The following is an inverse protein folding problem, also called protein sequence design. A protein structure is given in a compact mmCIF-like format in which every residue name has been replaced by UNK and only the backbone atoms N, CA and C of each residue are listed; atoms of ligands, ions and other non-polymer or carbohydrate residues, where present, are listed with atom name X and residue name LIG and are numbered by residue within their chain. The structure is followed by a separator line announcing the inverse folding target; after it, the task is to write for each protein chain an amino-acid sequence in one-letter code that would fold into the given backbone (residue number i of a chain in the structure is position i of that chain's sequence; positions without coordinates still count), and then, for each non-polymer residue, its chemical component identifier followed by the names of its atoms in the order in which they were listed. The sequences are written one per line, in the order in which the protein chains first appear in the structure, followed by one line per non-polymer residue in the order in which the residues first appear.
data_IF_697841276219
#
_entry.id   IF_697841276219
#
_cell.length_a   1.000
_cell.length_b   1.000
_cell.length_c   1.000
_cell.angle_alpha   90.00
_cell.angle_beta   90.00
_cell.angle_gamma   90.00
#
_symmetry.space_group_name_H-M   'P 1'
#
loop_
_entity.id
_entity.type
_entity.pdbx_description
1 polymer ?
#
# COMPACT_ATOMS: atom_id res chain seq x y z
N UNK A 1 11.88 -18.36 -11.45
CA UNK A 1 10.98 -17.44 -10.64
C UNK A 1 10.76 -16.05 -11.40
N UNK A 2 9.77 -15.77 -10.76
CA UNK A 2 9.44 -14.17 -11.28
C UNK A 2 10.22 -13.59 -10.55
N UNK A 3 10.70 -12.52 -11.51
CA UNK A 3 11.59 -11.24 -10.80
C UNK A 3 10.49 -10.46 -9.84
N UNK A 4 11.72 -10.24 -8.72
CA UNK A 4 10.89 -9.24 -7.62
C UNK A 4 10.35 -8.27 -8.35
N UNK A 5 9.44 -7.58 -8.39
CA UNK A 5 8.40 -6.57 -9.03
C UNK A 5 8.69 -5.25 -8.17
N UNK A 6 9.22 -5.34 -7.02
CA UNK A 6 9.42 -4.34 -5.91
C UNK A 6 10.51 -4.87 -5.11
N UNK A 7 11.97 -3.94 -5.52
CA UNK A 7 12.52 -3.94 -4.76
C UNK A 7 13.32 -2.84 -3.52
N UNK A 8 13.83 -2.62 -2.85
CA UNK A 8 13.85 -0.92 -1.95
C UNK A 8 14.84 -0.33 -2.69
N UNK A 9 15.58 -0.51 -4.10
CA UNK A 9 16.05 0.58 -4.40
C UNK A 9 15.25 1.06 -5.46
N UNK A 10 14.15 0.57 -5.79
CA UNK A 10 13.09 1.32 -7.13
C UNK A 10 11.83 2.20 -6.62
N UNK A 11 11.79 1.74 -4.93
CA UNK A 11 10.86 2.50 -4.24
C UNK A 11 11.18 3.99 -4.06
N UNK A 12 10.12 4.59 -4.42
CA UNK A 12 10.23 5.86 -4.00
C UNK A 12 10.72 6.12 -2.73
N UNK A 13 11.52 7.36 -2.66
CA UNK A 13 11.56 7.63 -0.86
C UNK A 13 10.79 7.76 0.48
N UNK A 14 9.94 8.17 0.21
CA UNK A 14 8.75 8.08 0.76
C UNK A 14 7.61 7.30 0.92
N UNK A 15 7.25 6.13 0.37
CA UNK A 15 7.01 5.35 0.49
C UNK A 15 7.90 4.23 1.39
N UNK A 16 9.35 4.33 0.82
CA UNK A 16 10.25 3.66 1.51
C UNK A 16 10.02 3.99 3.19
N UNK A 17 10.07 5.21 3.17
CA UNK A 17 9.89 5.87 4.70
C UNK A 17 8.66 5.38 5.50
N UNK A 18 7.59 5.09 4.57
CA UNK A 18 6.12 4.65 5.08
C UNK A 18 6.33 3.38 5.83
N UNK A 19 7.11 2.95 4.57
CA UNK A 19 6.78 1.24 4.78
C UNK A 19 7.88 1.11 6.37
N UNK A 20 8.95 2.03 6.63
CA UNK A 20 10.16 1.54 7.71
C UNK A 20 9.49 1.99 9.03
N UNK A 21 8.44 3.08 8.53
CA UNK A 21 7.81 3.85 9.99
C UNK A 21 6.36 2.80 10.50
N UNK A 22 5.60 1.77 9.38
CA UNK A 22 4.75 0.35 9.97
C UNK A 22 5.27 -0.38 10.54
N UNK A 23 6.57 -0.57 9.83
CA UNK A 23 7.53 -1.84 10.38
C UNK A 23 8.47 -1.61 12.11
N UNK A 24 8.49 -0.26 12.47
CA UNK A 24 8.69 -0.36 13.30
C UNK A 24 7.79 -0.33 14.62
N UNK A 25 6.73 0.52 14.30
CA UNK A 25 5.45 0.49 14.68
C UNK A 25 4.52 -0.59 14.78
N UNK A 26 4.64 -1.58 14.21
CA UNK A 26 4.52 -3.06 14.38
C UNK A 26 5.74 -3.94 15.37
N UNK A 27 6.97 -3.67 15.38
CA UNK A 27 7.78 -4.14 16.49
C UNK A 27 7.47 -3.66 17.93
N UNK A 28 7.76 -2.32 17.59
CA UNK A 28 7.35 -1.44 19.17
C UNK A 28 6.10 -1.90 19.76
N UNK A 29 5.27 -2.11 18.91
CA UNK A 29 3.70 -2.15 19.53
C UNK A 29 3.56 -3.89 20.33
N UNK A 30 4.38 -4.51 19.48
CA UNK A 30 4.44 -5.90 19.54
C UNK A 30 5.27 -6.22 21.40
N UNK A 31 6.34 -5.71 21.07
CA UNK A 31 7.18 -5.72 22.52
C UNK A 31 6.68 -5.07 24.05
N UNK A 32 6.10 -4.11 23.44
CA UNK A 32 5.14 -3.08 24.83
C UNK A 32 3.94 -4.18 24.85
N UNK A 33 3.22 -4.88 24.23
CA UNK A 33 2.00 -5.61 24.49
C UNK A 33 2.73 -7.30 24.99
N UNK A 34 4.33 -7.46 25.10
CA UNK A 34 4.99 -8.65 25.84
C UNK A 34 4.95 -9.77 24.60
N UNK A 35 4.34 -9.31 23.54
CA UNK A 35 4.11 -10.67 22.27
C UNK A 35 5.14 -11.02 22.01
N UNK A 36 5.11 -12.28 21.81
CA UNK A 36 6.18 -13.10 21.20
C UNK A 36 5.81 -12.94 19.47
N UNK A 37 7.00 -13.18 18.64
CA UNK A 37 7.25 -13.22 17.60
C UNK A 37 6.29 -14.32 16.80
N UNK A 38 6.51 -15.77 18.04
CA UNK A 38 5.95 -16.66 16.82
C UNK A 38 4.27 -16.85 17.29
N UNK A 39 4.08 -16.43 18.80
CA UNK A 39 2.01 -16.26 19.13
C UNK A 39 1.68 -14.84 18.17
N UNK A 40 2.54 -13.65 17.86
CA UNK A 40 1.77 -12.76 16.32
C UNK A 40 1.81 -13.98 15.13
N UNK A 41 2.94 -14.05 14.73
CA UNK A 41 3.28 -15.17 13.45
C UNK A 41 1.91 -16.05 13.55
N UNK A 42 1.55 -17.01 14.33
CA UNK A 42 0.34 -17.72 14.24
C UNK A 42 -1.00 -17.16 14.00
N UNK A 43 -1.14 -15.86 14.86
CA UNK A 43 -2.45 -15.04 14.59
C UNK A 43 -2.38 -14.21 13.21
N UNK A 44 -1.58 -14.18 12.71
CA UNK A 44 -1.59 -13.90 11.39
C UNK A 44 -1.59 -14.71 10.19
N UNK A 45 -1.37 -15.77 10.43
CA UNK A 45 -0.68 -16.95 9.77
C UNK A 45 0.46 -16.58 8.62
N UNK A 46 1.75 -16.27 9.19
CA UNK A 46 2.55 -16.17 8.74
C UNK A 46 3.78 -16.46 8.94
N UNK A 47 4.78 -16.72 8.40
CA UNK A 47 5.97 -17.12 9.13
C UNK A 47 6.91 -15.95 9.74
N UNK A 48 7.72 -16.30 10.49
CA UNK A 48 8.57 -15.50 11.32
C UNK A 48 9.73 -15.12 10.63
N UNK A 49 9.89 -15.17 9.21
CA UNK A 49 11.04 -14.50 8.09
C UNK A 49 9.94 -13.95 7.31
N UNK A 50 8.67 -13.56 7.13
CA UNK A 50 7.91 -12.49 7.28
C UNK A 50 7.65 -11.66 8.23
N UNK A 51 7.17 -11.98 9.33
CA UNK A 51 7.40 -10.88 10.60
C UNK A 51 8.53 -10.07 10.59
N UNK A 52 9.60 -10.67 10.64
CA UNK A 52 11.28 -10.22 10.43
C UNK A 52 10.97 -9.01 9.04
N UNK A 53 10.81 -9.62 8.07
CA UNK A 53 10.95 -8.29 6.95
C UNK A 53 9.40 -6.98 6.94
N UNK A 54 8.30 -7.41 7.33
CA UNK A 54 7.63 -6.83 8.00
C UNK A 54 8.12 -5.73 9.01
N UNK A 55 8.39 -5.89 10.02
CA UNK A 55 9.17 -5.18 10.85
C UNK A 55 10.45 -4.34 10.68
N UNK A 56 11.06 -4.85 9.35
CA UNK A 56 12.50 -3.78 8.67
C UNK A 56 11.62 -3.34 7.46
N UNK A 57 10.13 -3.09 7.33
CA UNK A 57 9.58 -2.28 6.05
C UNK A 57 9.90 -2.64 5.11
N UNK A 58 9.94 -3.51 4.48
CA UNK A 58 10.21 -4.56 3.28
C UNK A 58 9.07 -4.08 2.38
N UNK A 59 9.43 -3.77 1.17
CA UNK A 59 8.22 -3.53 0.26
C UNK A 59 7.66 -4.19 -0.66
N UNK A 60 8.42 -5.50 -0.22
CA UNK A 60 7.83 -6.46 -1.04
C UNK A 60 7.19 -7.87 0.17
N UNK A 61 6.68 -6.94 1.14
CA UNK A 61 5.52 -7.93 2.22
C UNK A 61 4.35 -6.76 1.38
N UNK A 62 3.26 -7.57 1.14
CA UNK A 62 2.27 -7.33 0.88
C UNK A 62 1.50 -6.44 1.81
N UNK A 63 0.73 -5.23 1.58
CA UNK A 63 0.22 -4.53 2.77
C UNK A 63 -0.68 -4.97 3.00
N UNK A 64 -1.84 -5.96 3.15
CA UNK A 64 -2.53 -6.57 3.77
C UNK A 64 -1.83 -7.41 4.74
N UNK A 65 -0.58 -7.63 4.72
CA UNK A 65 0.13 -8.58 5.76
C UNK A 65 0.47 -6.99 6.78
N UNK A 66 0.98 -6.41 6.61
CA UNK A 66 1.11 -4.97 7.47
C UNK A 66 0.03 -4.48 8.21
N UNK A 67 -1.34 -4.84 7.50
CA UNK A 67 -2.70 -4.14 7.89
C UNK A 67 -2.98 -5.53 9.32
N UNK A 68 -2.92 -6.13 8.41
CA UNK A 68 -3.19 -7.26 9.66
C UNK A 68 -2.84 -7.38 10.95
N UNK A 69 -0.97 -6.97 11.23
CA UNK A 69 -0.31 -7.03 12.28
C UNK A 69 -0.77 -6.09 13.21
N UNK A 70 -0.82 -4.80 12.06
CA UNK A 70 -1.42 -3.32 12.83
C UNK A 70 -2.86 -3.72 13.48
N UNK A 71 -3.49 -3.89 12.91
CA UNK A 71 -5.32 -4.62 13.33
C UNK A 71 -4.81 -5.56 14.97
N UNK A 72 -4.34 -6.69 14.94
CA UNK A 72 -4.03 -7.74 15.33
C UNK A 72 -3.20 -6.47 17.04
N UNK A 73 -2.47 -5.45 17.00
CA UNK A 73 -1.85 -5.02 17.43
C UNK A 73 -2.84 -3.75 18.06
N UNK A 74 -3.82 -3.27 17.73
CA UNK A 74 -4.88 -2.37 18.06
C UNK A 74 -4.48 -0.95 17.52
N UNK A 75 -3.74 -1.11 16.69
CA UNK A 75 -3.13 0.44 16.00
C UNK A 75 -3.75 0.48 14.47
N UNK A 76 -4.04 -0.26 14.46
CA UNK A 76 -4.80 0.36 12.61
C UNK A 76 -4.97 1.56 12.50
N UNK A 77 -6.10 2.03 13.15
CA UNK A 77 -7.15 3.28 12.85
C UNK A 77 -5.95 4.60 12.95
N UNK A 78 -4.49 4.51 13.77
CA UNK A 78 -3.73 5.74 13.76
C UNK A 78 -2.43 5.51 12.72
N UNK A 79 -2.46 3.63 12.68
CA UNK A 79 -1.02 4.12 11.81
C UNK A 79 -1.67 3.90 10.52
N UNK A 80 -2.83 3.32 9.92
CA UNK A 80 -3.30 3.82 8.12
C UNK A 80 -5.06 3.82 8.74
N UNK A 81 -4.73 4.92 9.25
CA UNK A 81 -6.78 5.61 9.59
C UNK A 81 -7.45 5.11 8.31
N UNK A 82 -8.94 5.09 8.26
CA UNK A 82 -9.87 5.21 6.90
C UNK A 82 -9.54 6.14 6.21
N UNK A 83 -9.74 5.78 4.95
CA UNK A 83 -9.83 6.81 3.95
C UNK A 83 -11.07 7.79 3.96
N UNK A 84 -11.08 9.02 3.54
CA UNK A 84 -12.47 10.08 3.29
C UNK A 84 -13.10 9.33 2.10
N UNK A 85 -14.29 8.99 2.24
CA UNK A 85 -15.32 8.50 0.94
C UNK A 85 -15.25 9.78 0.24
N UNK A 86 -14.76 10.79 0.34
CA UNK A 86 -14.86 12.33 -0.30
C UNK A 86 -13.82 11.94 -1.40
N UNK A 87 -13.12 11.19 -1.58
CA UNK A 87 -11.65 11.08 -2.33
C UNK A 87 -12.25 10.20 -3.65
N UNK A 88 -13.38 9.65 -3.27
CA UNK A 88 -13.69 8.60 -4.84
C UNK A 88 -15.42 9.15 -4.64
N UNK A 89 -16.32 8.91 -3.62
CA UNK A 89 -17.51 9.63 -4.10
C UNK A 89 -17.32 11.07 -4.48
N UNK A 90 -18.34 10.68 -5.72
CA UNK A 90 -18.34 12.21 -6.08
C UNK A 90 -19.02 12.59 -5.44
N UNK A 91 -19.56 13.83 -5.03
CA UNK A 91 -20.51 14.49 -4.33
C UNK A 91 -21.58 15.19 -5.08
N UNK A 92 -21.48 14.80 -6.31
CA UNK A 92 -22.33 14.92 -7.83
C UNK A 92 -22.36 13.91 -8.67
N UNK A 93 -22.66 12.94 -8.74
CA UNK A 93 -23.18 12.19 -9.90
C UNK A 93 -23.94 13.15 -11.22
N UNK A 94 -22.32 13.91 -11.93
CA UNK A 94 -22.81 14.29 -13.31
C UNK A 94 -21.91 15.69 -13.55
N UNK A 95 -20.41 15.12 -13.51
CA UNK A 95 -19.97 16.02 -14.92
C UNK A 95 -18.36 15.39 -14.87
N UNK A 96 -17.75 14.32 -15.55
CA UNK A 96 -16.71 14.80 -16.10
C UNK A 96 -16.85 14.03 -17.11
N UNK A 97 -17.70 14.61 -18.28
CA UNK A 97 -18.25 14.52 -20.00
C UNK A 97 -16.36 14.83 -20.04
N UNK A 98 -15.99 13.14 -20.71
CA UNK A 98 -15.40 12.65 -21.30
C UNK A 98 -14.86 13.31 -22.15
N UNK A 99 -13.96 13.91 -22.50
CA UNK A 99 -13.51 14.96 -23.57
C UNK A 99 -12.71 14.43 -24.58
N UNK A 100 -13.80 13.96 -25.69
CA UNK A 100 -13.18 13.51 -26.85
C UNK A 100 -12.11 14.23 -27.35
N UNK A 101 -10.66 14.04 -27.21
CA UNK A 101 -10.01 15.11 -27.94
C UNK A 101 -10.14 14.80 -29.32
N UNK A 102 -10.49 16.13 -29.67
CA UNK A 102 -10.42 16.45 -31.42
C UNK A 102 -9.17 16.35 -32.27
N UNK A 103 -8.65 15.85 -31.47
CA UNK A 103 -7.54 15.46 -32.58
C UNK A 103 -7.52 14.46 -33.86
N UNK A 104 -8.49 13.50 -33.49
CA UNK A 104 -8.86 12.17 -34.41
C UNK A 104 -9.12 12.87 -35.89
N UNK A 105 -10.24 14.14 -35.99
CA UNK A 105 -10.57 14.71 -37.16
C UNK A 105 -9.40 15.47 -38.27
N UNK A 106 -7.56 15.77 -37.80
CA UNK A 106 -6.83 16.28 -38.40
C UNK A 106 -6.36 15.48 -39.53
N UNK A 107 -6.38 14.14 -38.97
CA UNK A 107 -5.50 12.95 -40.02
C UNK A 107 -6.23 12.29 -40.90
N UNK A 108 -7.85 12.90 -41.14
CA UNK A 108 -8.36 12.21 -42.76
C UNK A 108 -8.62 13.18 -43.33
N UNK A 109 -7.70 14.72 -43.77
CA UNK A 109 -8.25 15.59 -44.84
C UNK A 109 -6.41 15.46 -45.31
N UNK A 110 -5.77 14.88 -45.33
CA UNK A 110 -4.06 15.24 -46.07
C UNK A 110 -3.93 14.07 -46.66
N UNK A 111 -4.68 13.39 -47.33
CA UNK A 111 -4.33 12.34 -48.34
C UNK A 111 -5.56 12.90 -50.16
N UNK A 112 -5.32 14.06 -50.42
CA UNK A 112 -5.47 14.94 -51.81
C UNK A 112 -4.82 15.87 -52.02
N UNK A 113 -3.76 15.66 -52.43
CA UNK A 113 -2.93 15.70 -53.46
C UNK A 113 -1.16 15.25 -53.68
#
# INVERSE_FOLDING_TARGET
MPKKLLDKQSLPTLVAERLNLWGRCIRTQRLRQRIKSADLCERMGVSQATLRRLEQGDPGAGAGIYMTALLILGVIDSAAPAMDPVFWLDAGAGASRRVRNRQDEIQTSVDYF
#
